data_IF_975988443369
#
_entry.id   IF_975988443369
#
_cell.length_a   1.000
_cell.length_b   1.000
_cell.length_c   1.000
_cell.angle_alpha   90.00
_cell.angle_beta   90.00
_cell.angle_gamma   90.00
#
_symmetry.space_group_name_H-M   'P 1'
#
loop_
_entity.id
_entity.type
_entity.pdbx_description
1 polymer ?
#
# COMPACT_ATOMS: atom_id res chain seq x y z
N UNK A 1 -13.05 10.73 -5.64
CA UNK A 1 -13.20 9.26 -6.02
C UNK A 1 -12.49 8.16 -5.02
N UNK A 2 -12.87 6.91 -4.99
CA UNK A 2 -12.23 5.95 -4.35
C UNK A 2 -10.86 5.92 -4.22
N UNK A 3 -9.77 5.37 -3.59
CA UNK A 3 -8.33 5.55 -3.83
C UNK A 3 -7.94 4.42 -3.62
N UNK A 4 -8.09 3.18 -2.89
CA UNK A 4 -7.78 2.03 -2.62
C UNK A 4 -9.11 1.24 -1.62
N UNK A 5 -8.44 0.16 -1.56
CA UNK A 5 -8.96 -0.90 -0.86
C UNK A 5 -8.53 -1.96 -0.25
N UNK A 6 -8.87 -2.29 1.06
CA UNK A 6 -8.58 -3.71 2.02
C UNK A 6 -9.28 -4.68 1.62
N UNK A 7 -8.96 -5.75 1.76
CA UNK A 7 -9.08 -6.98 2.02
C UNK A 7 -9.83 -6.85 3.47
N UNK A 8 -10.81 -7.60 3.83
CA UNK A 8 -10.79 -7.72 5.96
C UNK A 8 -10.98 -9.49 5.82
N UNK A 9 -10.46 -10.03 4.86
CA UNK A 9 -10.46 -11.69 5.30
C UNK A 9 -8.86 -12.04 4.48
N UNK A 10 -8.41 -11.06 3.83
CA UNK A 10 -7.21 -11.65 3.27
C UNK A 10 -5.79 -10.40 3.45
N UNK A 11 -4.54 -10.78 3.66
CA UNK A 11 -3.54 -9.65 3.54
C UNK A 11 -3.42 -9.24 2.36
N UNK A 12 -4.30 -8.50 2.11
CA UNK A 12 -4.44 -7.83 0.30
C UNK A 12 -4.84 -6.57 0.38
N UNK A 13 -4.16 -6.08 -0.16
CA UNK A 13 -4.54 -4.31 -0.51
C UNK A 13 -4.43 -3.91 -1.62
N UNK A 14 -4.84 -2.25 -2.07
CA UNK A 14 -4.18 -1.55 -3.41
C UNK A 14 -4.85 -0.10 -3.20
N UNK A 15 -3.78 0.30 -4.18
CA UNK A 15 -4.07 1.93 -3.76
C UNK A 15 -4.13 2.39 -5.43
N UNK A 16 -4.93 3.32 -5.94
CA UNK A 16 -4.84 4.04 -7.24
C UNK A 16 -3.56 4.98 -7.76
N UNK A 17 -3.28 5.33 -6.85
CA UNK A 17 -1.84 5.96 -6.98
C UNK A 17 -0.25 5.72 -7.17
N UNK A 18 0.32 6.80 -7.40
CA UNK A 18 1.70 5.77 -7.45
C UNK A 18 2.68 6.53 -5.97
N UNK A 19 2.77 5.49 -4.92
CA UNK A 19 3.11 5.64 -4.35
C UNK A 19 4.66 6.02 -4.04
N UNK A 20 5.02 5.75 -5.48
CA UNK A 20 6.76 5.39 -5.63
C UNK A 20 6.83 7.01 -5.61
N UNK A 21 6.04 7.45 -6.43
CA UNK A 21 6.21 9.07 -6.54
C UNK A 21 7.77 9.42 -7.52
N UNK A 22 7.43 9.47 -8.75
CA UNK A 22 8.85 9.43 -9.84
C UNK A 22 8.07 10.39 -11.26
N UNK A 23 7.45 11.69 -11.38
CA UNK A 23 7.63 12.59 -10.58
C UNK A 23 6.12 12.63 -9.76
N UNK A 24 6.77 13.32 -8.40
CA UNK A 24 5.40 13.94 -7.24
C UNK A 24 6.03 14.06 -5.89
N UNK A 25 5.05 13.80 -4.91
CA UNK A 25 4.90 13.80 -3.62
C UNK A 25 5.48 12.62 -2.81
N UNK A 26 6.20 12.44 -1.89
CA UNK A 26 6.47 11.11 -1.63
C UNK A 26 5.46 10.60 -0.05
N UNK A 27 4.49 11.57 0.03
CA UNK A 27 3.86 11.00 1.49
C UNK A 27 2.56 10.43 1.55
N UNK A 28 2.69 9.63 0.24
CA UNK A 28 2.15 7.96 0.12
C UNK A 28 3.09 7.03 -0.25
N UNK A 29 4.32 6.81 0.44
CA UNK A 29 5.43 6.64 0.09
C UNK A 29 5.40 4.87 1.40
N UNK A 30 4.64 5.21 2.52
CA UNK A 30 4.19 4.06 4.02
C UNK A 30 3.73 2.90 3.15
N UNK A 31 2.92 3.24 1.75
CA UNK A 31 2.17 1.99 1.81
C UNK A 31 3.25 0.66 1.37
N UNK A 32 4.56 1.15 1.10
CA UNK A 32 5.41 -0.03 0.66
C UNK A 32 5.54 -0.28 2.40
N UNK A 33 5.50 0.17 3.47
CA UNK A 33 6.37 -0.57 4.56
C UNK A 33 4.89 -1.55 5.24
N UNK A 34 3.67 -1.01 4.73
CA UNK A 34 2.64 -1.64 5.50
C UNK A 34 2.45 -3.48 4.39
N UNK A 35 2.78 -2.88 2.92
CA UNK A 35 3.33 -4.03 2.51
C UNK A 35 3.98 -5.03 3.00
N UNK A 36 5.46 -4.52 3.17
CA UNK A 36 6.51 -5.23 4.17
C UNK A 36 5.81 -6.23 5.76
N UNK A 37 5.45 -5.22 6.46
CA UNK A 37 4.58 -6.05 7.42
C UNK A 37 3.78 -6.81 7.08
N UNK A 38 2.48 -7.21 6.24
CA UNK A 38 2.36 -8.29 5.92
C UNK A 38 3.02 -9.50 5.25
N UNK A 39 3.97 -8.86 4.88
CA UNK A 39 4.88 -10.05 3.99
C UNK A 39 5.74 -10.82 5.35
N UNK A 40 5.97 -9.75 6.63
CA UNK A 40 6.87 -10.08 7.53
C UNK A 40 6.17 -11.48 8.72
N UNK A 41 4.42 -10.73 8.73
CA UNK A 41 3.47 -11.48 9.94
C UNK A 41 3.00 -13.14 8.70
N UNK A 42 3.67 -13.46 7.67
CA UNK A 42 3.14 -14.83 7.21
C UNK A 42 4.59 -15.37 6.90
N UNK A 43 5.39 -14.99 7.55
CA UNK A 43 6.69 -16.30 7.83
C UNK A 43 6.17 -17.12 9.17
#
# INVERSE_FOLDING_TARGET
TLQGIHRTDKPAFSFQGHPEASPGPHDVAPVFDHFIELIEVRK
#
